data_IF_091420731433
#
_entry.id   IF_091420731433
#
_cell.length_a   1.000
_cell.length_b   1.000
_cell.length_c   1.000
_cell.angle_alpha   90.00
_cell.angle_beta   90.00
_cell.angle_gamma   90.00
#
_symmetry.space_group_name_H-M   'P 1'
#
loop_
_entity.id
_entity.type
_entity.pdbx_description
1 polymer ?
#
# COMPACT_ATOMS: atom_id res chain seq x y z
N UNK A 1 115.83 65.85 30.08
CA UNK A 1 115.49 64.09 29.85
C UNK A 1 114.47 63.98 30.51
N UNK A 2 114.39 63.76 32.24
CA UNK A 2 113.23 62.89 32.92
C UNK A 2 111.90 63.41 33.00
N UNK A 3 112.06 65.20 33.07
CA UNK A 3 110.86 66.20 32.79
C UNK A 3 110.05 65.59 32.04
N UNK A 4 110.50 65.72 30.32
CA UNK A 4 109.84 65.54 28.95
C UNK A 4 109.51 64.66 29.24
N UNK A 5 109.88 63.38 29.61
CA UNK A 5 109.00 61.74 29.37
C UNK A 5 107.75 62.04 30.48
N UNK A 6 108.04 62.62 31.94
CA UNK A 6 107.37 62.50 32.66
C UNK A 6 106.05 63.45 32.09
N UNK A 7 105.97 64.91 31.62
CA UNK A 7 105.15 65.29 30.56
C UNK A 7 104.53 64.70 29.34
N UNK A 8 104.69 63.56 29.15
CA UNK A 8 104.52 63.31 28.16
C UNK A 8 103.78 61.67 28.19
N UNK A 9 104.38 60.96 29.29
CA UNK A 9 103.29 59.94 29.59
C UNK A 9 102.36 60.71 30.43
N UNK A 10 102.25 61.61 31.53
CA UNK A 10 100.82 62.28 31.37
C UNK A 10 99.90 62.85 30.21
N UNK A 11 100.59 62.97 29.49
CA UNK A 11 99.47 62.98 28.35
C UNK A 11 99.18 61.72 27.90
N UNK A 12 100.07 60.80 27.28
CA UNK A 12 99.57 59.72 27.15
C UNK A 12 98.24 59.30 28.19
N UNK A 13 98.42 59.35 29.67
CA UNK A 13 97.50 58.75 30.41
C UNK A 13 96.28 59.47 30.17
N UNK A 14 96.46 61.06 30.03
CA UNK A 14 95.01 61.82 29.62
C UNK A 14 94.41 61.12 28.83
N UNK A 15 94.91 61.25 27.66
CA UNK A 15 94.40 60.56 26.27
C UNK A 15 93.80 59.12 26.16
N UNK A 16 94.34 58.51 27.10
CA UNK A 16 94.12 57.20 27.60
C UNK A 16 92.78 57.06 28.22
N UNK A 17 92.44 57.60 28.99
CA UNK A 17 91.75 58.30 30.40
C UNK A 17 90.41 58.81 29.52
N UNK A 18 90.67 59.99 28.73
CA UNK A 18 89.71 60.19 27.31
C UNK A 18 89.06 59.41 26.18
N UNK A 19 89.66 58.39 25.87
CA UNK A 19 89.62 57.30 24.90
C UNK A 19 88.63 56.29 26.01
N UNK A 20 88.78 55.91 27.09
CA UNK A 20 88.17 54.92 28.35
C UNK A 20 86.74 55.57 28.43
N UNK A 21 86.52 56.72 28.75
CA UNK A 21 85.36 57.85 28.62
C UNK A 21 84.72 57.47 27.69
N UNK A 22 85.26 58.04 26.45
CA UNK A 22 84.82 57.99 24.88
C UNK A 22 84.24 56.27 24.81
N UNK A 23 84.82 55.78 24.74
CA UNK A 23 84.95 54.27 24.92
C UNK A 23 83.49 53.68 25.58
N UNK A 24 83.29 53.95 26.81
CA UNK A 24 82.23 53.76 28.16
C UNK A 24 81.37 54.19 27.23
N UNK A 25 80.96 55.68 27.19
CA UNK A 25 80.00 56.41 26.50
C UNK A 25 79.32 56.00 25.17
N UNK A 26 79.99 55.27 24.09
CA UNK A 26 79.64 54.59 23.20
C UNK A 26 79.48 53.56 23.63
N UNK A 27 79.63 52.51 24.30
CA UNK A 27 79.14 51.47 24.65
C UNK A 27 77.76 51.35 25.50
N UNK A 28 77.65 52.49 26.53
CA UNK A 28 76.52 53.09 27.03
C UNK A 28 75.19 53.49 26.07
N UNK A 29 75.63 53.57 24.79
CA UNK A 29 74.85 54.54 23.88
C UNK A 29 74.23 53.24 22.83
N UNK A 30 75.06 52.55 23.04
CA UNK A 30 75.39 51.26 22.01
C UNK A 30 74.05 49.94 22.56
N UNK A 31 74.31 50.16 24.17
CA UNK A 31 72.96 49.19 24.96
C UNK A 31 71.76 49.91 25.08
N UNK A 32 71.61 51.28 24.97
CA UNK A 32 70.61 52.01 25.28
C UNK A 32 70.06 51.68 23.51
N UNK A 33 70.18 51.63 22.60
CA UNK A 33 69.48 51.41 21.08
C UNK A 33 69.40 50.17 21.07
N UNK A 34 70.45 49.62 21.86
CA UNK A 34 70.01 47.74 21.88
C UNK A 34 68.44 47.38 22.29
N UNK A 35 68.69 48.23 23.45
CA UNK A 35 67.16 47.77 24.28
C UNK A 35 65.95 48.13 23.61
N UNK A 36 66.28 49.60 23.20
CA UNK A 36 65.18 50.02 22.34
C UNK A 36 64.90 49.58 21.94
N UNK A 37 65.48 48.91 20.61
CA UNK A 37 65.58 47.80 19.25
C UNK A 37 64.89 46.51 20.15
N UNK A 38 65.09 46.34 21.10
CA UNK A 38 64.46 44.95 21.70
C UNK A 38 63.07 44.93 22.02
N UNK A 39 62.73 46.06 22.35
CA UNK A 39 61.56 46.88 22.75
C UNK A 39 60.90 47.09 21.73
N UNK A 40 60.88 47.78 21.07
CA UNK A 40 59.86 47.69 19.16
C UNK A 40 60.05 46.50 18.45
N UNK A 41 61.13 45.37 18.72
CA UNK A 41 60.64 43.75 18.09
C UNK A 41 60.01 43.26 19.11
N UNK A 42 59.68 43.48 20.61
CA UNK A 42 58.67 42.84 21.19
C UNK A 42 57.35 43.18 20.91
N UNK A 43 57.07 44.95 20.93
CA UNK A 43 55.98 45.71 20.69
C UNK A 43 55.38 44.80 19.18
N UNK A 44 56.28 45.42 17.94
CA UNK A 44 56.07 44.68 16.67
C UNK A 44 55.78 42.97 16.43
N UNK A 45 56.36 41.73 18.29
CA UNK A 45 55.99 41.00 17.77
C UNK A 45 54.51 40.53 18.06
N UNK A 46 53.92 41.31 19.57
CA UNK A 46 53.03 40.87 20.22
C UNK A 46 51.78 41.92 18.85
N UNK A 47 52.12 43.16 18.59
CA UNK A 47 50.76 43.28 17.57
C UNK A 47 51.04 42.34 16.32
N UNK A 48 51.77 41.58 16.14
CA UNK A 48 51.77 40.54 14.80
C UNK A 48 51.07 39.31 15.54
N UNK A 49 51.02 38.60 16.78
CA UNK A 49 50.11 37.92 17.31
C UNK A 49 48.36 38.44 17.12
N UNK A 50 48.55 39.64 17.79
CA UNK A 50 47.23 40.13 17.94
C UNK A 50 46.46 40.06 16.78
N UNK A 51 47.45 40.74 15.26
CA UNK A 51 46.67 40.36 13.94
C UNK A 51 46.71 39.14 13.80
N UNK A 52 47.24 37.98 14.03
CA UNK A 52 47.37 36.82 13.83
C UNK A 52 45.84 36.15 14.04
N UNK A 53 45.66 36.32 15.37
CA UNK A 53 44.49 35.92 16.07
C UNK A 53 43.08 36.52 15.72
N UNK A 54 43.14 37.87 15.00
CA UNK A 54 42.32 38.75 14.60
C UNK A 54 42.00 38.24 13.37
N UNK A 55 42.98 37.75 12.35
CA UNK A 55 42.43 37.10 10.99
C UNK A 55 42.02 35.58 10.91
N UNK A 56 42.30 34.84 12.35
CA UNK A 56 41.70 33.69 12.30
C UNK A 56 40.30 33.26 12.58
N UNK A 57 40.12 34.74 13.57
CA UNK A 57 38.90 34.27 13.95
C UNK A 57 38.29 35.39 12.94
N UNK A 58 38.19 36.18 12.09
CA UNK A 58 37.67 36.78 10.73
C UNK A 58 37.39 35.67 10.06
N UNK A 59 38.07 34.67 9.71
CA UNK A 59 38.28 33.50 9.07
C UNK A 59 36.94 32.45 9.52
N UNK A 60 37.02 32.14 10.52
CA UNK A 60 36.08 31.61 11.58
C UNK A 60 35.16 32.40 11.12
N UNK A 61 34.53 33.98 11.46
CA UNK A 61 32.97 34.17 11.17
C UNK A 61 32.44 34.59 9.74
N UNK A 62 33.64 34.18 8.63
CA UNK A 62 33.02 34.15 7.22
C UNK A 62 32.69 33.18 6.40
N UNK A 63 33.48 31.74 7.41
CA UNK A 63 33.06 30.56 6.75
C UNK A 63 31.53 30.23 7.87
N UNK A 64 31.54 30.67 9.22
CA UNK A 64 30.29 30.50 9.79
C UNK A 64 29.35 31.26 9.39
N UNK A 65 29.07 31.91 8.21
CA UNK A 65 28.60 33.05 7.64
C UNK A 65 27.88 32.33 6.59
N UNK A 66 29.04 31.92 5.72
CA UNK A 66 28.65 31.07 4.63
C UNK A 66 27.95 29.59 4.63
N UNK A 67 28.17 28.78 5.70
CA UNK A 67 27.58 28.18 6.33
C UNK A 67 26.19 28.52 6.64
N UNK A 68 25.61 29.59 7.40
CA UNK A 68 24.11 30.42 7.00
C UNK A 68 23.66 30.53 6.21
N UNK A 69 24.20 31.01 5.29
CA UNK A 69 24.17 31.07 4.15
C UNK A 69 23.10 30.15 3.06
N UNK A 70 24.23 28.94 2.83
CA UNK A 70 23.89 27.68 2.76
C UNK A 70 22.44 27.26 3.23
N UNK A 71 22.61 26.86 4.38
CA UNK A 71 21.61 26.30 5.21
C UNK A 71 20.17 27.13 5.17
N UNK A 72 20.17 28.49 4.70
CA UNK A 72 19.34 29.72 4.38
C UNK A 72 18.90 29.32 3.43
N UNK A 73 19.36 29.30 1.81
CA UNK A 73 18.80 28.84 0.66
C UNK A 73 18.74 27.58 0.76
N UNK A 74 19.77 25.98 1.38
CA UNK A 74 18.40 24.96 1.25
C UNK A 74 16.83 25.03 1.50
N UNK A 75 17.00 25.07 2.97
CA UNK A 75 15.68 25.71 3.77
C UNK A 75 14.53 26.60 2.91
N UNK A 76 15.25 27.78 1.93
CA UNK A 76 13.62 28.20 0.81
C UNK A 76 13.68 27.63 0.02
N UNK A 77 14.56 26.44 -0.75
CA UNK A 77 14.39 25.92 -1.69
C UNK A 77 13.29 24.67 -1.20
N UNK A 78 13.56 23.79 0.07
CA UNK A 78 12.49 23.14 0.56
C UNK A 78 11.16 23.47 0.69
N UNK A 79 11.19 25.09 1.33
CA UNK A 79 9.82 25.82 1.65
C UNK A 79 9.19 25.61 -0.07
N UNK A 80 9.52 26.37 -1.20
CA UNK A 80 9.17 26.23 -2.46
C UNK A 80 8.78 24.81 -2.89
N UNK A 81 9.62 23.78 -2.46
CA UNK A 81 9.30 22.48 -3.15
C UNK A 81 7.89 21.94 -2.58
N UNK A 82 7.70 22.31 -1.00
CA UNK A 82 6.62 22.19 -0.44
C UNK A 82 4.99 22.60 -0.57
N UNK A 83 5.48 24.06 -1.12
CA UNK A 83 4.50 24.83 -1.56
C UNK A 83 3.74 24.67 -2.69
N UNK A 84 5.16 24.11 -4.04
CA UNK A 84 4.92 23.23 -4.96
C UNK A 84 4.07 22.15 -4.94
N UNK A 85 4.60 21.36 -4.24
CA UNK A 85 3.65 19.49 -3.73
C UNK A 85 2.17 19.86 -2.93
N UNK A 86 2.48 21.56 -2.00
CA UNK A 86 0.90 21.20 -1.37
C UNK A 86 -0.11 22.27 -2.32
N UNK A 87 0.52 22.50 -3.70
CA UNK A 87 -0.62 23.55 -4.90
C UNK A 87 -0.77 21.89 -5.51
N UNK A 88 -0.10 21.27 -5.92
CA UNK A 88 -0.73 19.88 -6.42
C UNK A 88 -1.56 19.23 -6.15
N UNK A 89 -1.22 18.74 -4.69
CA UNK A 89 -2.22 17.97 -4.00
C UNK A 89 -3.49 19.08 -3.32
N UNK A 90 -3.22 20.14 -3.17
CA UNK A 90 -4.67 20.99 -3.19
C UNK A 90 -5.41 20.75 -4.57
N UNK A 91 -4.95 20.78 -5.87
CA UNK A 91 -5.34 20.78 -7.15
C UNK A 91 -6.13 19.10 -7.15
N UNK A 92 -5.44 18.22 -6.94
CA UNK A 92 -5.83 17.18 -6.91
C UNK A 92 -6.74 17.06 -6.13
N UNK A 93 -6.98 17.41 -5.26
CA UNK A 93 -8.45 17.63 -4.17
C UNK A 93 -9.55 17.74 -4.33
N UNK A 94 -9.22 18.83 -5.60
CA UNK A 94 -10.36 19.59 -5.76
C UNK A 94 -11.04 18.74 -7.05
N UNK A 95 -10.35 18.11 -7.55
CA UNK A 95 -10.54 17.30 -8.70
C UNK A 95 -11.45 16.30 -8.65
N UNK A 96 -10.97 15.37 -7.06
CA UNK A 96 -11.14 14.28 -6.50
C UNK A 96 -12.78 14.91 -6.09
N UNK A 97 -12.95 16.03 -5.31
CA UNK A 97 -14.34 16.48 -4.66
C UNK A 97 -15.07 16.80 -5.69
N UNK A 98 -15.09 17.24 -7.14
CA UNK A 98 -15.63 16.99 -8.31
C UNK A 98 -16.11 15.81 -8.76
N UNK A 99 -15.32 15.04 -8.67
CA UNK A 99 -15.46 13.64 -9.44
C UNK A 99 -16.82 12.72 -8.55
N UNK A 100 -16.45 13.26 -6.89
CA UNK A 100 -17.56 12.18 -5.99
C UNK A 100 -18.79 13.35 -5.97
N UNK A 101 -18.68 14.56 -6.30
CA UNK A 101 -20.14 15.58 -6.12
C UNK A 101 -20.43 14.54 -7.74
N UNK A 102 -20.31 14.53 -8.76
CA UNK A 102 -20.66 13.82 -10.05
C UNK A 102 -21.38 12.05 -9.83
N UNK A 103 -20.68 11.30 -9.09
CA UNK A 103 -20.98 10.40 -8.69
C UNK A 103 -22.11 9.95 -7.63
N UNK A 104 -22.27 11.14 -6.85
CA UNK A 104 -23.25 10.99 -5.81
C UNK A 104 -24.23 11.59 -6.28
N UNK A 105 -24.48 12.70 -7.69
CA UNK A 105 -25.85 13.13 -8.25
C UNK A 105 -26.18 11.97 -9.01
N UNK A 106 -25.08 10.26 -9.59
CA UNK A 106 -25.56 9.80 -10.75
C UNK A 106 -26.34 8.70 -9.95
N UNK A 107 -25.53 8.26 -8.44
CA UNK A 107 -26.06 7.48 -7.40
C UNK A 107 -27.61 8.09 -7.19
N UNK A 108 -27.64 9.07 -6.75
CA UNK A 108 -29.11 9.79 -6.44
C UNK A 108 -30.35 9.65 -7.98
N UNK A 109 -29.31 9.80 -8.74
CA UNK A 109 -30.40 9.72 -10.30
C UNK A 109 -30.90 7.96 -10.48
N UNK A 110 -29.97 7.27 -10.22
CA UNK A 110 -30.44 5.86 -10.28
C UNK A 110 -31.25 5.21 -9.22
N UNK A 111 -30.71 5.84 -7.78
CA UNK A 111 -32.00 5.64 -6.67
C UNK A 111 -33.48 5.72 -7.66
N UNK A 112 -33.52 7.12 -7.46
CA UNK A 112 -35.16 7.68 -8.03
C UNK A 112 -35.31 7.01 -9.22
N UNK A 113 -34.66 6.84 -9.81
CA UNK A 113 -35.07 5.72 -11.42
C UNK A 113 -36.00 4.42 -11.06
N UNK A 114 -35.08 4.07 -9.93
CA UNK A 114 -35.18 2.50 -9.34
C UNK A 114 -36.36 2.72 -8.52
N UNK A 115 -36.12 3.59 -7.34
CA UNK A 115 -37.55 3.93 -6.66
C UNK A 115 -39.09 3.65 -7.56
N UNK A 116 -39.10 4.24 -8.84
CA UNK A 116 -39.96 4.72 -9.99
C UNK A 116 -40.46 3.52 -10.54
N UNK A 117 -39.58 2.25 -10.60
CA UNK A 117 -39.47 1.27 -11.34
C UNK A 117 -40.53 0.24 -10.26
N UNK A 118 -39.96 0.44 -8.60
CA UNK A 118 -40.43 -0.01 -7.64
C UNK A 118 -42.07 -0.27 -7.50
N UNK A 119 -42.23 1.27 -7.90
CA UNK A 119 -43.89 2.05 -7.87
C UNK A 119 -44.17 1.72 -8.83
N UNK A 120 -44.04 1.36 -9.96
CA UNK A 120 -44.64 0.90 -11.05
C UNK A 120 -44.77 -0.93 -10.88
N UNK A 121 -44.25 -2.04 -10.34
CA UNK A 121 -44.23 -2.78 -10.17
C UNK A 121 -45.28 -3.24 -9.30
N UNK A 122 -45.42 -2.51 -7.92
CA UNK A 122 -46.27 -2.66 -7.06
C UNK A 122 -47.67 -2.07 -7.82
N UNK A 123 -47.91 -1.08 -8.80
CA UNK A 123 -49.45 -0.22 -9.50
C UNK A 123 -49.43 -1.55 -9.72
N UNK A 124 -48.65 -2.50 -10.90
CA UNK A 124 -48.94 -3.95 -11.75
C UNK A 124 -49.32 -4.63 -10.64
N UNK A 125 -48.76 -5.10 -10.17
CA UNK A 125 -49.08 -6.39 -8.61
C UNK A 125 -50.64 -5.86 -8.15
N UNK A 126 -51.00 -5.10 -7.56
CA UNK A 126 -52.18 -4.27 -7.05
C UNK A 126 -53.45 -4.23 -8.33
N UNK A 127 -53.00 -4.05 -9.33
CA UNK A 127 -53.94 -4.50 -10.73
C UNK A 127 -54.33 -6.04 -10.99
N UNK A 128 -52.88 -6.42 -10.97
CA UNK A 128 -53.28 -8.09 -11.40
C UNK A 128 -54.24 -8.65 -9.97
N UNK A 129 -54.16 -8.49 -8.98
CA UNK A 129 -54.97 -9.13 -8.03
C UNK A 129 -56.47 -8.39 -8.06
N UNK A 130 -56.64 -6.90 -8.37
CA UNK A 130 -57.89 -6.49 -8.95
C UNK A 130 -58.73 -7.65 -9.90
N UNK A 131 -58.07 -7.66 -10.92
CA UNK A 131 -58.50 -8.77 -12.08
C UNK A 131 -58.62 -10.00 -11.73
N UNK A 132 -57.91 -10.48 -10.65
CA UNK A 132 -57.92 -11.89 -10.43
C UNK A 132 -59.50 -12.08 -9.27
N UNK A 133 -59.16 -10.98 -8.52
CA UNK A 133 -60.42 -11.31 -7.90
C UNK A 133 -62.04 -10.67 -8.71
N UNK A 134 -61.52 -10.17 -9.41
CA UNK A 134 -62.96 -10.08 -10.94
C UNK A 134 -63.02 -11.31 -11.28
N UNK A 135 -62.40 -12.16 -12.02
CA UNK A 135 -62.67 -13.12 -12.52
C UNK A 135 -62.96 -14.17 -11.67
N UNK A 136 -62.30 -14.34 -10.25
CA UNK A 136 -63.08 -15.03 -9.54
C UNK A 136 -64.46 -14.42 -9.03
N UNK A 137 -64.84 -13.46 -9.07
CA UNK A 137 -66.55 -12.94 -9.04
C UNK A 137 -67.43 -13.62 -10.09
N UNK A 138 -66.35 -13.36 -11.45
CA UNK A 138 -66.98 -13.60 -12.51
C UNK A 138 -67.43 -15.32 -12.92
N UNK A 139 -66.41 -16.26 -11.99
CA UNK A 139 -66.67 -17.50 -12.34
C UNK A 139 -67.43 -18.32 -10.91
N UNK A 140 -67.22 -17.37 -9.95
CA UNK A 140 -68.40 -17.43 -8.88
C UNK A 140 -70.05 -17.26 -9.35
N UNK A 141 -70.17 -15.98 -10.26
CA UNK A 141 -71.42 -16.11 -10.96
C UNK A 141 -71.85 -17.15 -12.02
N UNK A 142 -71.03 -17.18 -13.14
CA UNK A 142 -71.14 -17.82 -13.98
C UNK A 142 -71.53 -19.27 -12.96
N UNK A 143 -70.94 -20.50 -12.25
CA UNK A 143 -71.13 -21.29 -12.00
C UNK A 143 -73.02 -21.27 -10.81
N UNK A 144 -73.05 -20.38 -10.58
CA UNK A 144 -74.52 -20.09 -9.49
C UNK A 144 -75.66 -19.63 -11.14
N UNK A 145 -75.24 -19.42 -12.51
CA UNK A 145 -76.31 -19.36 -13.08
C UNK A 145 -76.52 -20.62 -13.66
N UNK A 146 -75.07 -21.67 -13.71
CA UNK A 146 -74.99 -22.83 -14.50
C UNK A 146 -75.82 -23.93 -13.42
N UNK A 147 -76.16 -23.71 -12.63
CA UNK A 147 -77.15 -24.58 -11.06
C UNK A 147 -77.93 -23.99 -11.40
N UNK A 148 -78.49 -23.17 -11.60
CA UNK A 148 -80.21 -22.48 -11.84
C UNK A 148 -80.69 -22.94 -13.11
N UNK A 149 -79.88 -22.83 -14.46
CA UNK A 149 -79.94 -23.48 -15.36
C UNK A 149 -80.42 -25.03 -15.32
N UNK A 150 -79.43 -25.52 -14.91
CA UNK A 150 -79.73 -27.10 -14.34
C UNK A 150 -81.17 -27.69 -13.91
N UNK A 151 -81.22 -26.53 -12.42
CA UNK A 151 -82.14 -26.43 -11.90
C UNK A 151 -83.89 -26.54 -12.56
N UNK A 152 -83.85 -25.52 -13.43
CA UNK A 152 -84.82 -25.49 -14.15
C UNK A 152 -84.75 -26.59 -15.51
N UNK A 153 -83.82 -26.90 -15.93
CA UNK A 153 -83.86 -28.05 -16.80
C UNK A 153 -84.38 -29.31 -16.61
N UNK A 154 -84.07 -29.64 -15.08
CA UNK A 154 -84.74 -31.02 -14.24
C UNK A 154 -85.68 -30.80 -14.44
N UNK A 155 -86.59 -29.50 -14.06
CA UNK A 155 -87.90 -28.83 -13.54
C UNK A 155 -88.67 -29.22 -14.96
N UNK A 156 -88.72 -28.39 -15.70
CA UNK A 156 -89.17 -29.09 -17.03
C UNK A 156 -88.82 -30.50 -17.86
N UNK A 157 -87.88 -31.30 -17.90
CA UNK A 157 -88.02 -32.98 -17.58
C UNK A 157 -88.70 -33.82 -16.38
N UNK A 158 -89.04 -33.00 -15.38
CA UNK A 158 -90.25 -33.83 -14.18
C UNK A 158 -91.45 -33.39 -15.13
N UNK A 159 -91.70 -31.94 -15.54
CA UNK A 159 -92.57 -31.57 -16.02
C UNK A 159 -92.95 -32.41 -17.13
N UNK A 160 -92.35 -32.87 -17.71
CA UNK A 160 -92.32 -33.46 -19.28
C UNK A 160 -92.59 -34.83 -19.00
N UNK A 161 -92.16 -35.55 -18.45
CA UNK A 161 -92.42 -36.60 -17.29
C UNK A 161 -94.01 -36.62 -17.03
N UNK A 162 -93.97 -35.89 -16.12
CA UNK A 162 -95.37 -35.72 -15.47
C UNK A 162 -96.30 -35.57 -16.59
N UNK A 163 -96.53 -34.57 -17.94
CA UNK A 163 -97.37 -34.73 -18.80
C UNK A 163 -97.43 -35.77 -19.79
N UNK A 164 -96.43 -36.76 -19.76
CA UNK A 164 -96.52 -37.85 -20.60
C UNK A 164 -96.85 -38.95 -20.13
N UNK A 165 -97.26 -38.92 -18.51
CA UNK A 165 -97.81 -39.84 -17.62
C UNK A 165 -99.30 -39.12 -17.72
N UNK A 166 -99.64 -38.38 -17.36
CA UNK A 166 -100.93 -37.52 -17.91
C UNK A 166 -101.66 -37.67 -19.03
N UNK A 167 -100.71 -37.97 -20.01
CA UNK A 167 -101.02 -38.34 -21.61
C UNK A 167 -101.06 -39.71 -21.75
N UNK A 168 -100.46 -40.62 -20.98
CA UNK A 168 -100.72 -42.23 -21.03
C UNK A 168 -101.48 -41.96 -20.23
N UNK A 169 -102.17 -41.47 -18.94
CA UNK A 169 -103.27 -41.81 -17.69
C UNK A 169 -104.25 -41.56 -18.87
N UNK A 170 -104.34 -40.37 -19.56
CA UNK A 170 -105.70 -40.28 -20.81
C UNK A 170 -105.62 -41.29 -21.52
N UNK A 171 -104.92 -41.54 -22.35
CA UNK A 171 -104.88 -42.67 -23.09
C UNK A 171 -105.40 -43.84 -22.75
N UNK A 172 -104.81 -44.18 -21.87
CA UNK A 172 -105.19 -45.27 -20.64
C UNK A 172 -106.55 -45.16 -20.57
N UNK A 173 -107.41 -44.11 -19.64
CA UNK A 173 -108.35 -44.08 -19.25
C UNK A 173 -109.34 -43.80 -21.04
N UNK A 174 -108.91 -43.34 -21.57
CA UNK A 174 -109.77 -43.07 -22.79
C UNK A 174 -109.65 -45.09 -23.80
N UNK A 175 -108.95 -45.90 -23.38
CA UNK A 175 -108.89 -47.23 -23.44
C UNK A 175 -109.45 -47.94 -22.46
N UNK A 176 -109.31 -47.71 -21.02
CA UNK A 176 -110.16 -48.38 -20.32
C UNK A 176 -111.99 -47.79 -20.72
N UNK A 177 -111.73 -46.95 -20.78
CA UNK A 177 -113.75 -46.16 -21.23
C UNK A 177 -113.94 -47.62 -22.46
N UNK A 178 -112.85 -47.78 -23.54
CA UNK A 178 -113.11 -48.84 -24.78
C UNK A 178 -112.95 -50.38 -24.05
N UNK A 179 -112.27 -50.80 -23.36
CA UNK A 179 -111.84 -51.84 -22.95
C UNK A 179 -112.77 -52.22 -21.49
N UNK A 180 -113.69 -51.32 -20.79
CA UNK A 180 -114.81 -51.53 -20.34
C UNK A 180 -115.68 -52.47 -20.99
N UNK A 181 -115.35 -52.86 -22.36
CA UNK A 181 -115.81 -53.82 -23.24
C UNK A 181 -114.69 -54.58 -23.40
N UNK A 182 -114.45 -55.15 -22.78
CA UNK A 182 -113.62 -57.08 -23.05
C UNK A 182 -112.08 -56.53 -23.07
N UNK A 183 -111.16 -57.43 -21.56
CA UNK A 183 -109.86 -57.82 -21.45
C UNK A 183 -108.40 -57.67 -21.37
N UNK A 184 -107.48 -58.11 -20.64
CA UNK A 184 -106.44 -57.72 -20.42
C UNK A 184 -105.12 -57.98 -20.73
N UNK A 185 -104.06 -56.97 -20.53
CA UNK A 185 -102.63 -56.85 -20.84
C UNK A 185 -102.19 -58.19 -21.42
N UNK A 186 -100.72 -57.79 -21.56
CA UNK A 186 -99.47 -58.57 -21.56
C UNK A 186 -98.40 -56.70 -22.03
N UNK A 187 -97.98 -57.33 -20.86
CA UNK A 187 -96.39 -56.09 -20.39
C UNK A 187 -95.19 -56.91 -21.26
N UNK A 188 -94.63 -56.42 -22.54
CA UNK A 188 -93.17 -56.57 -22.63
C UNK A 188 -92.16 -55.51 -22.61
N UNK A 189 -90.79 -56.16 -22.46
CA UNK A 189 -89.41 -55.64 -21.74
C UNK A 189 -88.77 -54.72 -22.85
N UNK A 190 -87.89 -54.11 -21.42
CA UNK A 190 -86.58 -53.45 -22.22
C UNK A 190 -85.85 -53.54 -21.44
N UNK A 191 -84.82 -54.57 -20.66
CA UNK A 191 -83.93 -54.32 -19.82
C UNK A 191 -83.41 -53.12 -20.18
N UNK A 192 -82.79 -52.03 -19.14
CA UNK A 192 -81.88 -51.46 -19.09
C UNK A 192 -80.36 -52.49 -18.84
N UNK A 193 -79.13 -51.86 -19.10
CA UNK A 193 -78.54 -53.25 -18.96
C UNK A 193 -78.07 -52.92 -17.14
N UNK A 194 -77.69 -54.34 -16.62
CA UNK A 194 -77.77 -54.41 -15.22
C UNK A 194 -76.74 -53.57 -14.65
N UNK A 195 -75.65 -52.81 -15.19
CA UNK A 195 -74.48 -52.32 -14.72
C UNK A 195 -75.07 -50.89 -14.56
N UNK A 196 -76.46 -50.76 -15.13
CA UNK A 196 -76.58 -49.18 -15.16
C UNK A 196 -76.68 -48.23 -14.09
N UNK A 197 -76.89 -48.79 -13.08
CA UNK A 197 -76.25 -48.76 -11.37
C UNK A 197 -74.69 -48.31 -11.03
N UNK A 198 -74.46 -49.23 -11.59
CA UNK A 198 -72.62 -49.26 -10.99
C UNK A 198 -72.43 -48.38 -11.48
N UNK A 199 -72.53 -48.23 -13.19
CA UNK A 199 -71.94 -47.23 -13.68
C UNK A 199 -72.44 -45.93 -13.85
N UNK A 200 -73.42 -45.33 -12.61
CA UNK A 200 -74.38 -44.26 -12.13
C UNK A 200 -73.06 -43.48 -11.20
N UNK A 201 -72.93 -44.78 -10.39
CA UNK A 201 -72.02 -44.52 -8.93
C UNK A 201 -70.82 -44.57 -9.28
N UNK A 202 -70.47 -45.09 -10.00
CA UNK A 202 -68.74 -44.71 -10.33
C UNK A 202 -68.80 -43.36 -11.16
N UNK A 203 -69.60 -43.07 -12.14
CA UNK A 203 -69.55 -41.64 -12.33
C UNK A 203 -69.70 -40.60 -11.36
N UNK A 204 -70.73 -41.29 -10.84
CA UNK A 204 -70.85 -39.86 -9.35
C UNK A 204 -69.31 -40.04 -8.70
N UNK A 205 -68.86 -41.36 -8.24
CA UNK A 205 -67.32 -41.14 -7.36
C UNK A 205 -66.22 -40.59 -8.04
N UNK A 206 -66.10 -40.52 -10.12
CA UNK A 206 -65.13 -39.98 -10.73
C UNK A 206 -65.10 -38.75 -11.00
N UNK A 207 -66.45 -37.38 -10.78
CA UNK A 207 -66.72 -36.62 -10.98
C UNK A 207 -66.45 -35.77 -9.36
N UNK A 208 -66.61 -36.78 -8.16
CA UNK A 208 -66.31 -36.53 -6.74
C UNK A 208 -64.97 -36.41 -6.65
N UNK A 209 -63.85 -37.40 -7.38
CA UNK A 209 -62.66 -37.09 -7.29
C UNK A 209 -62.06 -35.70 -8.37
N UNK A 210 -62.76 -35.62 -9.30
CA UNK A 210 -62.42 -34.53 -10.49
C UNK A 210 -62.27 -33.23 -9.64
N UNK A 211 -63.49 -32.90 -9.00
CA UNK A 211 -63.90 -31.36 -8.52
C UNK A 211 -62.90 -31.92 -7.07
N UNK A 212 -62.54 -32.62 -5.86
CA UNK A 212 -61.43 -33.02 -5.44
C UNK A 212 -59.96 -32.24 -5.87
N UNK A 213 -59.57 -32.35 -6.93
CA UNK A 213 -58.60 -31.95 -7.38
C UNK A 213 -58.25 -30.30 -7.45
N UNK A 214 -59.20 -30.17 -7.50
CA UNK A 214 -59.62 -28.02 -7.71
C UNK A 214 -58.86 -27.53 -9.05
N UNK A 215 -58.69 -26.45 -9.42
CA UNK A 215 -58.25 -25.87 -10.64
C UNK A 215 -57.29 -26.56 -11.11
N UNK A 216 -57.18 -27.32 -12.05
CA UNK A 216 -55.52 -27.67 -12.86
C UNK A 216 -54.80 -26.85 -13.51
N UNK A 217 -53.93 -25.95 -12.86
CA UNK A 217 -53.17 -25.12 -13.58
C UNK A 217 -52.45 -25.69 -15.26
N UNK A 218 -53.32 -25.70 -16.28
CA UNK A 218 -52.84 -26.68 -17.55
C UNK A 218 -51.09 -25.40 -17.86
N UNK A 219 -51.15 -24.57 -17.21
CA UNK A 219 -49.80 -23.83 -17.70
C UNK A 219 -48.37 -24.36 -16.91
N UNK A 220 -48.57 -25.41 -15.83
CA UNK A 220 -47.57 -25.67 -14.65
C UNK A 220 -46.74 -26.30 -15.24
N UNK A 221 -47.09 -27.07 -16.39
CA UNK A 221 -45.92 -27.99 -16.96
C UNK A 221 -44.45 -27.00 -17.91
N UNK A 222 -45.65 -26.13 -18.29
CA UNK A 222 -44.58 -25.33 -19.68
C UNK A 222 -43.90 -24.30 -18.20
N UNK A 223 -44.27 -24.25 -17.47
CA UNK A 223 -43.77 -23.37 -16.18
C UNK A 223 -42.33 -24.26 -15.12
N UNK A 224 -42.79 -24.78 -15.36
CA UNK A 224 -42.19 -26.56 -14.41
C UNK A 224 -40.95 -26.43 -15.24
N UNK A 225 -41.49 -26.23 -16.90
CA UNK A 225 -39.96 -26.40 -17.83
C UNK A 225 -39.18 -25.85 -17.95
N UNK A 226 -39.84 -24.41 -18.07
CA UNK A 226 -38.73 -22.70 -18.24
C UNK A 226 -37.89 -22.57 -16.86
N UNK A 227 -38.92 -23.01 -15.20
CA UNK A 227 -37.97 -22.81 -14.01
C UNK A 227 -36.88 -24.31 -14.19
N UNK A 228 -37.27 -24.90 -14.58
CA UNK A 228 -36.39 -26.04 -14.54
C UNK A 228 -35.01 -25.79 -15.59
N UNK A 229 -35.05 -25.28 -16.77
CA UNK A 229 -33.63 -24.44 -17.34
C UNK A 229 -33.36 -23.65 -16.66
N UNK A 230 -34.03 -22.54 -16.18
CA UNK A 230 -33.76 -21.55 -15.63
C UNK A 230 -32.47 -21.96 -14.43
N UNK A 231 -33.28 -23.30 -13.45
CA UNK A 231 -32.49 -23.75 -11.96
C UNK A 231 -31.09 -24.31 -12.78
N UNK A 232 -31.36 -24.91 -14.17
CA UNK A 232 -30.48 -25.68 -14.03
C UNK A 232 -29.13 -24.37 -14.60
N UNK A 233 -29.59 -23.73 -15.45
CA UNK A 233 -28.50 -22.45 -15.94
C UNK A 233 -27.90 -22.21 -14.62
N UNK A 234 -28.55 -21.37 -13.44
CA UNK A 234 -27.81 -21.00 -12.60
C UNK A 234 -27.28 -21.77 -11.59
N UNK A 235 -27.13 -23.35 -11.54
CA UNK A 235 -26.79 -24.48 -11.04
C UNK A 235 -25.27 -24.52 -11.51
N UNK A 236 -25.65 -24.37 -12.74
CA UNK A 236 -23.90 -24.45 -13.79
C UNK A 236 -23.28 -23.20 -13.68
N UNK A 237 -23.23 -22.24 -13.32
CA UNK A 237 -23.14 -20.77 -13.40
C UNK A 237 -22.35 -21.06 -11.75
N UNK A 238 -23.24 -21.49 -10.70
CA UNK A 238 -23.06 -21.31 -9.40
C UNK A 238 -21.38 -21.69 -9.32
N UNK A 239 -22.09 -23.62 -9.96
CA UNK A 239 -20.88 -24.38 -9.61
C UNK A 239 -19.69 -23.87 -10.41
N UNK A 240 -19.53 -23.04 -11.56
CA UNK A 240 -18.58 -22.61 -12.11
C UNK A 240 -17.70 -21.74 -11.50
N UNK A 241 -18.53 -20.85 -10.55
CA UNK A 241 -17.99 -19.85 -9.72
C UNK A 241 -17.04 -20.44 -8.54
N UNK A 242 -17.89 -21.65 -7.95
CA UNK A 242 -17.06 -22.25 -7.19
C UNK A 242 -15.97 -22.36 -7.36
N UNK A 243 -15.84 -23.42 -8.83
CA UNK A 243 -15.06 -24.46 -8.72
C UNK A 243 -13.40 -23.02 -8.96
N UNK A 244 -13.72 -21.63 -9.86
CA UNK A 244 -12.90 -20.87 -10.32
C UNK A 244 -12.34 -20.39 -8.71
N UNK A 245 -12.94 -20.38 -7.92
CA UNK A 245 -12.84 -19.69 -6.13
C UNK A 245 -11.93 -20.83 -5.82
N UNK A 246 -11.92 -22.56 -6.01
CA UNK A 246 -11.36 -22.90 -5.37
C UNK A 246 -9.73 -23.21 -6.05
N UNK A 247 -10.37 -22.92 -7.21
CA UNK A 247 -8.68 -23.18 -8.38
C UNK A 247 -7.76 -21.81 -7.72
N UNK A 248 -8.78 -20.22 -7.67
CA UNK A 248 -7.85 -19.11 -7.22
C UNK A 248 -7.22 -19.15 -5.75
N UNK A 249 -8.29 -19.85 -4.67
CA UNK A 249 -7.34 -20.26 -3.58
C UNK A 249 -6.33 -21.62 -3.46
N UNK A 250 -6.32 -22.53 -4.41
CA UNK A 250 -5.27 -22.88 -4.72
C UNK A 250 -4.20 -22.15 -5.36
N UNK A 251 -4.20 -21.77 -6.38
CA UNK A 251 -2.97 -20.87 -6.80
C UNK A 251 -2.17 -19.55 -5.66
N UNK A 252 -3.10 -19.49 -4.65
CA UNK A 252 -2.55 -18.63 -3.39
C UNK A 252 -2.37 -19.38 -2.85
N UNK A 253 -2.51 -20.44 -2.42
CA UNK A 253 -1.40 -21.76 -1.34
C UNK A 253 -0.41 -21.90 -2.29
N UNK A 254 -0.23 -22.22 -3.15
CA UNK A 254 1.41 -22.32 -4.28
C UNK A 254 2.12 -21.62 -4.04
N UNK A 255 1.22 -20.18 -4.57
CA UNK A 255 2.60 -19.49 -4.39
C UNK A 255 2.97 -18.78 -3.16
N UNK A 256 2.06 -18.59 -2.00
CA UNK A 256 2.58 -18.58 -0.92
C UNK A 256 3.39 -19.93 0.04
N UNK A 257 3.51 -20.88 -0.51
CA UNK A 257 3.94 -21.97 -0.29
C UNK A 257 5.97 -21.70 -1.07
N UNK A 258 5.57 -21.11 -2.30
CA UNK A 258 7.52 -20.91 -2.93
C UNK A 258 6.94 -19.58 -2.56
N UNK A 259 7.01 -18.52 -2.13
CA UNK A 259 7.50 -17.20 -1.27
C UNK A 259 7.90 -17.23 -0.28
N UNK A 260 7.28 -18.49 0.51
CA UNK A 260 7.40 -18.64 2.11
C UNK A 260 9.32 -19.45 1.91
N UNK A 261 8.75 -20.50 0.98
CA UNK A 261 10.59 -21.41 1.26
C UNK A 261 11.41 -20.53 0.35
N UNK A 262 11.19 -19.43 -0.65
CA UNK A 262 12.35 -18.32 -0.77
C UNK A 262 12.52 -17.21 -0.36
N UNK A 263 11.48 -17.55 0.65
CA UNK A 263 12.07 -15.97 1.39
C UNK A 263 12.92 -16.70 2.59
N UNK A 264 12.82 -18.17 3.24
CA UNK A 264 13.41 -18.72 4.58
C UNK A 264 15.00 -18.93 4.07
N UNK A 265 14.77 -19.45 2.50
CA UNK A 265 16.52 -19.00 1.86
C UNK A 265 16.92 -18.27 1.71
N UNK A 266 16.13 -17.42 1.76
CA UNK A 266 17.01 -15.77 0.95
C UNK A 266 17.26 -14.84 2.69
N UNK A 267 16.54 -15.42 3.95
CA UNK A 267 16.81 -14.95 4.79
C UNK A 267 17.82 -15.32 5.30
N UNK A 268 17.77 -16.80 5.32
CA UNK A 268 19.56 -17.68 5.99
C UNK A 268 20.40 -17.31 5.54
N UNK A 269 20.70 -16.78 3.93
CA UNK A 269 21.56 -16.26 3.26
C UNK A 269 22.14 -14.86 3.66
N UNK A 270 21.06 -14.02 3.84
CA UNK A 270 21.45 -12.66 4.09
C UNK A 270 21.94 -12.74 5.72
N UNK A 271 21.12 -13.32 6.43
CA UNK A 271 21.61 -13.61 7.82
C UNK A 271 23.52 -14.42 8.15
N UNK A 272 23.84 -14.86 7.42
CA UNK A 272 24.75 -15.59 7.55
C UNK A 272 25.47 -14.50 7.23
N UNK A 273 25.63 -13.95 5.66
CA UNK A 273 26.32 -12.71 5.33
C UNK A 273 26.57 -11.57 6.02
N UNK A 274 25.05 -11.34 6.87
CA UNK A 274 25.30 -10.12 8.19
C UNK A 274 26.28 -10.58 9.03
N UNK A 275 26.52 -11.67 9.76
CA UNK A 275 26.86 -11.71 10.57
C UNK A 275 28.36 -12.04 10.22
N UNK A 276 28.58 -12.12 9.04
CA UNK A 276 30.66 -12.02 8.93
C UNK A 276 30.86 -10.62 8.48
N UNK A 277 29.91 -10.00 7.56
CA UNK A 277 29.77 -8.50 7.26
C UNK A 277 29.88 -7.62 8.79
N UNK A 278 29.57 -8.17 9.43
CA UNK A 278 29.44 -7.32 11.01
C UNK A 278 30.82 -7.56 11.52
N UNK A 279 31.16 -8.79 11.71
CA UNK A 279 32.56 -8.93 11.77
C UNK A 279 33.62 -8.30 11.44
N UNK A 280 33.60 -8.48 9.59
CA UNK A 280 34.54 -7.70 9.25
C UNK A 280 34.96 -6.54 9.79
N UNK A 281 33.47 -5.58 10.04
CA UNK A 281 33.39 -3.83 10.02
C UNK A 281 34.08 -3.88 11.11
N UNK A 282 33.11 -4.69 12.71
CA UNK A 282 33.94 -4.28 13.91
C UNK A 282 35.39 -5.01 14.39
N UNK A 283 35.91 -5.90 13.57
CA UNK A 283 36.90 -6.78 13.87
C UNK A 283 36.91 -7.40 14.81
N UNK A 284 35.68 -8.30 14.94
CA UNK A 284 34.88 -8.67 16.72
C UNK A 284 33.05 -8.75 16.80
N UNK A 285 32.86 -9.07 17.56
CA UNK A 285 31.67 -9.16 17.58
C UNK A 285 30.48 -10.39 16.77
N UNK A 286 28.90 -9.41 17.26
CA UNK A 286 28.09 -10.96 16.86
C UNK A 286 26.96 -10.24 16.52
N UNK A 287 26.59 -10.49 15.56
CA UNK A 287 25.19 -9.72 14.80
C UNK A 287 24.34 -10.97 14.26
N UNK A 288 23.08 -10.54 14.24
CA UNK A 288 22.08 -11.31 13.79
C UNK A 288 20.41 -11.16 13.51
N UNK A 289 20.18 -11.52 12.76
CA UNK A 289 18.20 -11.33 12.26
C UNK A 289 17.45 -12.36 12.95
N UNK A 290 16.55 -12.00 13.09
CA UNK A 290 15.56 -12.86 14.15
C UNK A 290 14.13 -12.58 14.22
N UNK A 291 13.01 -13.48 13.17
CA UNK A 291 12.37 -13.78 12.73
C UNK A 291 11.22 -13.64 14.31
N UNK A 292 10.41 -12.75 14.39
CA UNK A 292 9.33 -12.47 15.70
C UNK A 292 8.50 -13.89 15.33
N UNK A 293 8.19 -14.17 14.16
CA UNK A 293 7.25 -15.33 14.06
C UNK A 293 7.82 -16.34 12.87
N UNK A 294 7.82 -17.71 13.43
CA UNK A 294 8.09 -18.49 12.65
C UNK A 294 7.61 -19.77 11.87
N UNK A 295 6.29 -19.14 12.22
CA UNK A 295 5.21 -19.57 11.54
C UNK A 295 4.26 -19.21 10.68
N UNK A 296 4.71 -17.64 10.61
CA UNK A 296 3.90 -16.38 9.92
C UNK A 296 5.17 -16.09 8.89
N UNK A 297 6.34 -16.41 8.50
CA UNK A 297 6.99 -15.80 7.54
C UNK A 297 6.83 -14.31 6.74
N UNK A 298 5.78 -14.62 5.56
CA UNK A 298 5.61 -13.76 4.99
C UNK A 298 4.75 -12.09 5.85
N UNK A 299 4.40 -12.56 7.23
CA UNK A 299 3.91 -11.26 7.74
C UNK A 299 4.21 -10.63 9.33
N UNK A 300 5.77 -11.41 9.40
CA UNK A 300 6.22 -11.48 10.73
C UNK A 300 6.97 -10.20 10.12
N UNK A 301 7.58 -9.79 11.75
CA UNK A 301 8.11 -8.53 11.75
C UNK A 301 9.70 -9.31 11.53
N UNK A 302 10.95 -8.47 11.43
CA UNK A 302 12.59 -9.00 11.86
C UNK A 302 12.68 -8.23 12.50
N UNK A 303 13.84 -8.59 13.47
CA UNK A 303 14.50 -7.86 14.62
C UNK A 303 15.89 -8.39 14.51
N UNK A 304 16.36 -6.67 14.46
CA UNK A 304 17.72 -7.20 14.49
C UNK A 304 18.49 -6.90 15.88
N UNK A 305 19.67 -8.10 16.24
CA UNK A 305 20.18 -7.71 17.60
C UNK A 305 21.32 -7.83 16.95
N UNK A 306 22.31 -6.54 17.82
CA UNK A 306 24.22 -7.07 17.71
C UNK A 306 24.50 -6.92 19.21
N UNK A 307 25.91 -7.37 18.93
CA UNK A 307 26.55 -7.60 20.30
C UNK A 307 27.89 -6.82 19.79
N UNK A 308 28.21 -5.35 19.52
CA UNK A 308 29.62 -4.87 19.30
C UNK A 308 30.45 -5.30 20.64
N UNK A 309 31.92 -5.82 20.01
CA UNK A 309 32.95 -5.60 20.81
C UNK A 309 33.45 -5.04 22.15
N UNK A 310 32.90 -6.01 23.57
CA UNK A 310 32.83 -5.45 24.77
C UNK A 310 31.71 -5.28 25.20
N UNK A 311 30.93 -5.34 24.48
CA UNK A 311 29.10 -5.12 24.72
C UNK A 311 28.24 -6.22 25.09
N UNK A 312 26.90 -6.03 25.71
CA UNK A 312 26.02 -7.60 25.66
C UNK A 312 25.00 -6.85 24.13
N UNK A 313 24.38 -8.28 23.97
CA UNK A 313 23.45 -8.43 23.09
C UNK A 313 22.56 -7.57 23.09
N UNK A 314 22.09 -6.37 22.03
CA UNK A 314 20.89 -5.37 22.58
C UNK A 314 20.67 -5.46 20.98
N UNK A 315 19.19 -5.14 20.66
CA UNK A 315 18.43 -4.82 19.82
C UNK A 315 19.04 -3.30 19.50
N UNK A 316 19.09 -3.30 17.74
CA UNK A 316 19.60 -2.13 17.21
C UNK A 316 19.27 -0.88 17.49
N UNK A 317 17.60 -0.43 18.49
CA UNK A 317 17.51 1.10 18.51
C UNK A 317 18.19 1.46 19.84
N UNK A 318 18.72 0.37 20.88
CA UNK A 318 19.58 0.56 21.77
C UNK A 318 20.89 1.32 21.88
N UNK A 319 21.51 1.10 20.30
CA UNK A 319 22.84 0.87 20.15
C UNK A 319 23.40 2.68 20.05
N UNK A 320 24.82 2.78 20.28
CA UNK A 320 25.01 4.40 20.14
C UNK A 320 24.96 4.57 18.66
N UNK A 321 24.79 6.11 18.19
CA UNK A 321 24.74 6.31 16.99
C UNK A 321 25.18 6.14 15.87
N UNK A 322 26.71 5.71 16.15
CA UNK A 322 27.87 5.39 15.55
C UNK A 322 27.57 4.01 15.29
N UNK A 323 27.71 3.16 16.29
CA UNK A 323 26.99 1.75 16.14
C UNK A 323 26.49 1.34 15.65
N UNK A 324 25.11 2.02 15.62
CA UNK A 324 23.67 1.98 15.13
C UNK A 324 23.77 2.15 13.64
N UNK A 325 24.44 2.89 13.27
CA UNK A 325 25.16 3.84 11.70
C UNK A 325 25.69 2.61 11.01
N UNK A 326 26.84 1.66 11.43
CA UNK A 326 27.38 0.80 11.11
C UNK A 326 27.63 -0.72 11.39
N UNK A 327 26.13 -0.62 12.27
CA UNK A 327 25.28 -2.21 12.08
C UNK A 327 24.18 -1.78 11.00
N UNK A 328 24.06 -0.66 10.38
CA UNK A 328 22.95 -0.35 9.67
C UNK A 328 23.66 -0.24 7.77
N UNK A 329 25.12 -0.37 8.21
CA UNK A 329 26.05 -0.40 7.12
C UNK A 329 26.03 -1.58 6.84
N UNK A 330 26.46 -2.84 7.67
CA UNK A 330 26.88 -3.85 7.54
C UNK A 330 25.43 -4.58 6.78
N UNK A 331 24.48 -4.80 7.48
CA UNK A 331 23.09 -5.02 6.46
C UNK A 331 23.02 -4.93 5.16
N UNK A 332 23.13 -3.17 5.17
CA UNK A 332 23.22 -2.86 3.52
C UNK A 332 24.27 -3.68 2.67
N UNK A 333 25.71 -3.62 2.74
CA UNK A 333 26.39 -4.73 2.67
C UNK A 333 26.60 -5.66 2.12
N UNK A 334 25.76 -6.65 3.37
CA UNK A 334 25.67 -7.74 3.46
C UNK A 334 23.75 -8.47 1.93
N UNK A 335 23.13 -7.53 2.38
CA UNK A 335 22.40 -7.42 1.03
C UNK A 335 22.46 -7.29 -0.56
N UNK A 336 23.91 -6.12 -0.43
CA UNK A 336 24.51 -6.33 -2.20
C UNK A 336 25.10 -7.09 -2.49
N UNK A 337 25.74 -7.77 -1.26
CA UNK A 337 26.58 -9.17 -2.04
C UNK A 337 26.15 -10.48 -2.05
N UNK A 338 24.76 -10.84 -1.47
CA UNK A 338 23.78 -11.45 -2.07
C UNK A 338 22.89 -11.48 -3.83
N UNK A 339 22.50 -9.71 -3.66
CA UNK A 339 21.88 -9.54 -4.70
C UNK A 339 22.50 -8.76 -5.42
N UNK A 340 23.95 -8.31 -6.17
CA UNK A 340 24.50 -7.14 -6.60
C UNK A 340 23.72 -6.63 -7.39
N UNK A 341 23.31 -5.36 -7.02
CA UNK A 341 23.31 -4.21 -7.78
C UNK A 341 24.34 -3.58 -8.67
N UNK A 342 23.83 -3.16 -9.68
CA UNK A 342 24.59 -2.43 -10.99
C UNK A 342 25.07 -0.93 -10.66
N UNK A 343 24.02 -0.43 -9.93
CA UNK A 343 24.90 0.74 -9.21
C UNK A 343 24.55 1.25 -7.77
N UNK A 344 24.89 1.94 -7.10
CA UNK A 344 24.77 1.96 -5.56
C UNK A 344 25.28 3.52 -5.13
N UNK A 345 23.68 4.20 -4.91
CA UNK A 345 24.27 5.76 -4.30
C UNK A 345 24.27 5.43 -3.18
N UNK A 346 24.84 6.53 -2.05
CA UNK A 346 25.37 6.51 -0.93
C UNK A 346 25.27 7.91 -0.70
N UNK A 347 24.33 8.76 0.25
CA UNK A 347 24.46 9.61 0.76
C UNK A 347 24.41 9.97 2.13
N UNK A 348 25.98 11.09 2.14
CA UNK A 348 26.62 11.17 3.47
C UNK A 348 26.04 10.14 4.68
N UNK A 349 26.91 8.55 4.21
CA UNK A 349 26.19 7.57 4.86
C UNK A 349 27.51 7.42 6.15
N UNK A 350 28.72 8.16 6.11
CA UNK A 350 29.50 8.52 7.09
C UNK A 350 29.82 9.44 7.75
N UNK A 351 28.66 10.52 7.82
CA UNK A 351 28.33 11.18 8.52
C UNK A 351 28.11 11.19 10.22
N UNK A 352 27.61 9.82 10.48
CA UNK A 352 27.71 9.64 11.82
C UNK A 352 28.76 8.24 12.50
N UNK A 353 30.10 8.30 11.83
CA UNK A 353 31.25 7.82 11.50
C UNK A 353 32.37 8.09 12.26
N UNK A 354 32.93 7.70 13.04
CA UNK A 354 34.33 8.40 13.26
C UNK A 354 35.41 7.85 12.38
N UNK A 355 36.16 8.65 12.54
CA UNK A 355 37.72 8.10 11.40
C UNK A 355 38.08 6.98 11.32
N UNK A 356 38.38 6.38 12.40
CA UNK A 356 39.26 5.26 12.68
C UNK A 356 37.39 3.98 12.27
N UNK A 357 36.00 4.33 12.08
CA UNK A 357 35.14 3.66 11.67
C UNK A 357 35.13 4.33 9.99
N UNK A 358 35.31 5.44 9.85
CA UNK A 358 34.93 5.84 8.38
C UNK A 358 36.07 4.52 7.59
N UNK A 359 37.62 4.90 7.78
CA UNK A 359 38.71 3.62 7.45
C UNK A 359 38.04 2.61 7.42
N UNK A 360 37.33 1.66 7.79
CA UNK A 360 36.60 0.31 7.84
C UNK A 360 35.20 0.46 6.59
N UNK A 361 34.74 1.24 7.10
CA UNK A 361 33.67 1.60 5.99
C UNK A 361 34.02 1.65 4.58
N UNK A 362 35.46 2.22 4.45
CA UNK A 362 36.15 3.01 3.00
C UNK A 362 36.44 1.74 2.79
N UNK A 363 37.11 0.55 3.36
CA UNK A 363 37.85 -0.50 2.96
C UNK A 363 36.97 -1.40 2.42
N UNK A 364 35.60 -1.49 3.21
CA UNK A 364 34.42 -2.23 2.57
C UNK A 364 33.91 -1.72 1.16
N UNK A 365 33.66 -0.33 0.94
CA UNK A 365 33.50 0.28 -0.13
C UNK A 365 34.34 -0.41 -1.63
N UNK A 366 35.80 -0.30 -1.30
CA UNK A 366 36.85 -0.57 -2.20
C UNK A 366 36.28 -2.01 -2.59
N UNK A 367 35.53 -2.69 -1.94
CA UNK A 367 35.83 -4.11 -2.27
C UNK A 367 34.26 -4.42 -2.89
N UNK A 368 33.47 -3.95 -2.79
CA UNK A 368 32.10 -3.55 -3.16
C UNK A 368 32.21 -2.93 -4.57
N UNK A 369 32.88 -1.70 -4.94
CA UNK A 369 33.78 -1.30 -5.94
C UNK A 369 34.17 -2.07 -7.39
N UNK A 370 34.43 -3.42 -7.05
CA UNK A 370 34.61 -4.47 -8.05
C UNK A 370 34.09 -4.90 -8.90
N UNK A 371 32.62 -4.80 -8.61
CA UNK A 371 31.61 -5.82 -8.40
C UNK A 371 30.25 -4.75 -9.01
N UNK A 372 30.20 -3.64 -8.17
CA UNK A 372 28.95 -2.72 -8.05
C UNK A 372 29.80 -1.33 -8.66
N UNK A 373 28.92 -0.43 -9.38
CA UNK A 373 29.18 0.82 -9.69
C UNK A 373 29.11 1.53 -8.22
N UNK A 374 29.94 2.08 -7.54
CA UNK A 374 29.50 2.93 -6.47
C UNK A 374 29.81 4.63 -6.04
N UNK A 375 28.55 5.11 -5.96
CA UNK A 375 28.23 6.62 -5.80
C UNK A 375 28.10 7.20 -4.95
N UNK A 376 29.25 7.74 -4.07
CA UNK A 376 29.33 8.66 -2.97
C UNK A 376 29.23 10.03 -2.74
N UNK A 377 28.19 10.85 -2.00
CA UNK A 377 28.19 11.66 -2.00
C UNK A 377 28.79 11.44 -0.43
N UNK A 378 29.92 12.44 -0.08
CA UNK A 378 30.25 12.89 1.32
C UNK A 378 31.48 13.80 1.32
N UNK A 379 31.39 14.79 2.60
CA UNK A 379 31.86 15.74 2.59
C UNK A 379 33.37 15.21 3.86
N UNK A 380 33.62 13.90 3.72
CA UNK A 380 34.94 13.30 4.53
C UNK A 380 35.75 12.90 3.74
N UNK A 381 36.83 13.50 3.85
CA UNK A 381 38.26 13.12 3.57
C UNK A 381 38.69 11.41 3.38
N UNK A 382 38.81 10.52 4.30
CA UNK A 382 38.89 9.60 4.04
C UNK A 382 38.25 8.85 3.65
N UNK A 383 36.77 9.53 3.31
CA UNK A 383 36.10 8.87 1.74
C UNK A 383 36.41 9.15 0.65
N UNK A 384 36.43 10.20 0.33
CA UNK A 384 36.86 10.74 -1.07
C UNK A 384 38.67 10.28 -1.30
N UNK A 385 39.52 10.49 -0.41
CA UNK A 385 40.60 9.33 -0.74
C UNK A 385 40.36 8.09 -1.65
N UNK A 386 39.54 7.55 -1.57
CA UNK A 386 39.34 6.24 -2.15
C UNK A 386 38.36 6.50 -3.57
N UNK A 387 37.78 7.24 -3.65
CA UNK A 387 37.27 7.39 -5.03
C UNK A 387 37.96 7.47 -6.03
N UNK A 388 38.04 6.76 -7.34
CA UNK A 388 38.43 7.06 -8.57
C UNK A 388 38.23 8.02 -9.09
N UNK A 389 37.24 8.92 -9.07
CA UNK A 389 36.73 9.94 -9.59
C UNK A 389 36.31 10.62 -8.86
N UNK A 390 36.53 12.02 -8.78
CA UNK A 390 35.89 12.91 -7.65
C UNK A 390 35.06 13.91 -8.24
N UNK A 391 33.85 14.26 -8.32
CA UNK A 391 32.81 14.83 -9.32
C UNK A 391 32.34 16.18 -7.91
N UNK A 392 33.23 17.09 -7.99
CA UNK A 392 33.19 18.47 -7.12
C UNK A 392 31.66 19.54 -7.74
N UNK A 393 30.72 19.59 -6.84
CA UNK A 393 29.86 20.75 -7.36
C UNK A 393 30.06 22.22 -6.77
N UNK A 394 30.58 22.83 -7.56
CA UNK A 394 30.51 24.08 -7.25
C UNK A 394 29.34 25.08 -8.28
N UNK A 395 29.21 26.37 -7.03
CA UNK A 395 28.15 27.17 -7.44
C UNK A 395 28.86 28.27 -7.89
N UNK A 396 29.47 28.74 -9.10
CA UNK A 396 30.11 29.93 -9.62
C UNK A 396 29.19 31.44 -10.12
N UNK A 397 27.37 30.78 -10.25
CA UNK A 397 26.83 31.53 -10.17
C UNK A 397 25.70 31.51 -8.96
N UNK A 398 25.00 32.16 -8.58
CA UNK A 398 23.69 32.20 -7.21
C UNK A 398 22.89 31.20 -7.99
N UNK A 399 22.49 30.02 -7.57
CA UNK A 399 21.15 28.62 -7.74
C UNK A 399 21.80 28.42 -8.68
N UNK A 400 23.22 28.09 -9.56
CA UNK A 400 23.80 27.47 -10.73
C UNK A 400 24.48 26.23 -10.34
N UNK A 401 24.40 25.29 -10.01
CA UNK A 401 25.57 23.91 -9.99
C UNK A 401 25.93 24.23 -11.04
N UNK A 402 27.37 24.03 -11.07
CA UNK A 402 28.10 23.33 -12.03
C UNK A 402 29.00 22.55 -11.55
N UNK A 403 28.74 21.03 -12.42
CA UNK A 403 29.82 19.70 -11.80
C UNK A 403 31.25 20.03 -12.96
N UNK A 404 32.48 19.90 -11.78
CA UNK A 404 33.54 19.74 -12.13
C UNK A 404 34.04 18.54 -11.49
N UNK A 405 34.91 17.46 -12.78
CA UNK A 405 35.49 16.37 -12.21
C UNK A 405 36.97 16.14 -12.22
N UNK A 406 37.21 15.57 -11.56
CA UNK A 406 38.38 14.97 -11.27
C UNK A 406 39.00 13.47 -10.84
N UNK A 407 39.69 13.39 -12.04
CA UNK A 407 40.36 12.06 -11.99
C UNK A 407 41.62 11.71 -11.10
N UNK A 408 41.48 11.07 -9.83
CA UNK A 408 42.50 10.98 -9.16
C UNK A 408 43.06 9.49 -10.02
N UNK A 409 44.23 9.75 -10.17
CA UNK A 409 44.91 8.51 -10.84
C UNK A 409 45.68 8.01 -9.67
N UNK A 410 46.35 6.65 -9.60
CA UNK A 410 46.84 6.00 -8.29
C UNK A 410 48.30 6.78 -7.83
N UNK A 411 48.29 7.97 -7.52
CA UNK A 411 49.43 8.51 -7.11
C UNK A 411 50.35 7.67 -6.08
N UNK A 412 50.65 6.23 -6.69
CA UNK A 412 51.42 5.21 -5.45
C UNK A 412 52.50 6.23 -4.79
N UNK A 413 53.03 6.32 -3.96
CA UNK A 413 53.81 7.40 -2.84
C UNK A 413 55.14 6.20 -3.52
N UNK A 414 55.75 6.96 -4.29
CA UNK A 414 57.45 6.54 -5.05
C UNK A 414 57.74 7.20 -3.75
N UNK A 415 59.33 5.97 -3.18
CA UNK A 415 59.56 5.59 -1.92
C UNK A 415 60.53 7.23 -1.75
N UNK A 416 60.55 7.95 -1.25
CA UNK A 416 61.62 9.02 -0.69
C UNK A 416 63.03 8.29 -0.56
N UNK A 417 63.61 8.08 -1.21
CA UNK A 417 65.22 7.58 -1.03
C UNK A 417 65.46 7.60 -2.89
N UNK A 418 66.58 9.01 -2.56
CA UNK A 418 67.99 9.31 -3.26
C UNK A 418 67.83 11.00 -2.55
#
# INVERSE_FOLDING_TARGET
AQRAAAEELARLEALHAERERAFDAVQAETDRVRSEREQVRALGAGRRGQLDVLSERLRSLEHQGQRLERESESARRQIAAWESEAASLAARRSELEGAMAVAERELQEALELRAGGEDAVRAQEERLESERQRVREAETGLAAERERHDGTRRAVEELRVALAGLEHDAAHLAVEFRERCGEALPELPGEAPANLLELQTDLARLREQLEAMGPVNVLAAEECDTEEERHRFLTAQRADVARSVESLRQTIREINLTSSERFRETFAAVNEQFSKTFVELFRGGEAEMRLMDEEDVLECGIEIVARPPGKRLQNLMLLSGGEKALTAIALLFALFRIKPSPFCILDEVDAPLDDVNTLRFVGMLRQLSRETQCIVITHNKLTMEVASTLYGVTMEEHGVSKLVAVELEDVHPEAATA
#
